data_IF_145938982234
#
_entry.id   IF_145938982234
#
_cell.length_a   1.000
_cell.length_b   1.000
_cell.length_c   1.000
_cell.angle_alpha   90.00
_cell.angle_beta   90.00
_cell.angle_gamma   90.00
#
_symmetry.space_group_name_H-M   'P 1'
#
loop_
_entity.id
_entity.type
_entity.pdbx_description
1 polymer ?
#
# COMPACT_ATOMS: atom_id res chain seq x y z
N UNK A 1 38.08 -51.15 -12.81
CA UNK A 1 39.13 -50.91 -12.00
C UNK A 1 38.25 -49.80 -10.38
N UNK A 2 37.79 -50.73 -9.33
CA UNK A 2 38.25 -50.49 -8.06
C UNK A 2 38.51 -49.02 -7.37
N UNK A 3 37.20 -48.77 -6.53
CA UNK A 3 36.78 -49.49 -5.49
C UNK A 3 36.24 -48.08 -4.42
N UNK A 4 34.69 -49.22 -3.75
CA UNK A 4 34.76 -48.73 -2.26
C UNK A 4 34.04 -47.56 -2.15
N UNK A 5 32.91 -47.06 -1.24
CA UNK A 5 31.82 -47.53 -0.18
C UNK A 5 32.81 -47.12 1.20
N UNK A 6 31.85 -46.13 1.77
CA UNK A 6 31.60 -46.62 3.65
C UNK A 6 30.71 -45.10 3.54
N UNK A 7 29.20 -45.81 3.84
CA UNK A 7 28.42 -46.87 4.56
C UNK A 7 28.58 -45.83 6.17
N UNK A 8 27.73 -45.70 7.24
CA UNK A 8 27.15 -45.59 8.34
C UNK A 8 27.69 -44.49 9.40
N UNK A 9 26.28 -44.19 9.38
CA UNK A 9 25.55 -44.20 11.05
C UNK A 9 25.00 -42.79 11.06
N UNK A 10 24.02 -42.76 11.93
CA UNK A 10 23.33 -44.16 12.79
C UNK A 10 21.35 -43.27 13.08
N UNK A 11 20.79 -43.66 13.71
CA UNK A 11 19.18 -44.19 14.05
C UNK A 11 19.62 -43.56 15.53
N UNK A 12 18.48 -42.18 15.66
CA UNK A 12 17.25 -42.67 16.69
C UNK A 12 16.61 -41.16 17.28
N UNK A 13 15.53 -41.61 17.61
CA UNK A 13 14.57 -40.59 18.97
C UNK A 13 14.00 -39.03 18.38
N UNK A 14 12.85 -39.07 18.06
CA UNK A 14 11.90 -39.64 18.87
C UNK A 14 10.63 -38.76 18.88
N UNK A 15 8.98 -39.53 19.36
CA UNK A 15 7.65 -38.74 19.49
C UNK A 15 8.22 -37.22 20.06
N UNK A 16 7.36 -36.51 18.98
CA UNK A 16 7.18 -35.41 19.75
C UNK A 16 5.79 -34.87 19.74
N UNK A 17 4.89 -35.14 20.36
CA UNK A 17 3.37 -34.87 20.23
C UNK A 17 2.86 -34.07 20.18
N UNK A 18 1.22 -34.28 19.54
CA UNK A 18 0.33 -33.33 19.13
C UNK A 18 0.78 -31.54 20.08
N UNK A 19 0.95 -31.05 19.71
CA UNK A 19 0.83 -29.54 19.99
C UNK A 19 -0.41 -28.99 19.46
N UNK A 20 -1.57 -28.24 19.90
CA UNK A 20 -2.83 -27.89 19.26
C UNK A 20 -2.11 -26.25 18.50
N UNK A 21 -2.63 -26.12 17.52
CA UNK A 21 -2.17 -24.78 17.00
C UNK A 21 -2.28 -23.49 17.69
N UNK A 22 -1.92 -23.51 18.72
CA UNK A 22 -1.65 -21.58 19.41
C UNK A 22 -1.11 -20.88 18.30
N UNK A 23 -2.39 -19.79 18.07
CA UNK A 23 -2.26 -18.61 17.33
C UNK A 23 -0.40 -18.32 17.42
N UNK A 24 0.36 -18.76 16.16
CA UNK A 24 1.57 -18.44 16.41
C UNK A 24 1.76 -16.31 16.01
N UNK A 25 2.38 -15.91 17.38
CA UNK A 25 2.83 -14.67 17.07
C UNK A 25 3.70 -14.38 15.45
N UNK A 26 3.56 -13.40 14.91
CA UNK A 26 4.11 -12.72 14.40
C UNK A 26 6.00 -12.88 14.47
N UNK A 27 6.62 -13.64 13.59
CA UNK A 27 7.85 -14.25 13.48
C UNK A 27 8.46 -12.64 12.61
N UNK A 28 9.37 -11.93 13.57
CA UNK A 28 10.23 -10.66 12.87
C UNK A 28 11.16 -11.59 11.89
N UNK A 29 11.11 -12.24 11.70
CA UNK A 29 11.77 -12.73 10.07
C UNK A 29 11.66 -12.95 9.31
N UNK A 30 10.14 -13.41 8.73
CA UNK A 30 9.30 -13.43 7.74
C UNK A 30 9.22 -12.20 6.99
N UNK A 31 8.75 -11.24 7.84
CA UNK A 31 8.56 -9.59 7.15
C UNK A 31 9.97 -9.04 6.20
N UNK A 32 11.02 -9.72 6.53
CA UNK A 32 12.16 -9.26 6.24
C UNK A 32 12.92 -9.01 4.88
N UNK A 33 12.59 -10.61 4.91
CA UNK A 33 12.64 -11.29 3.48
C UNK A 33 11.01 -11.02 2.59
N UNK A 34 10.02 -10.83 2.97
CA UNK A 34 8.62 -10.79 2.01
C UNK A 34 9.26 -8.92 2.15
N UNK A 35 9.84 -7.93 2.37
CA UNK A 35 10.06 -6.99 2.28
C UNK A 35 11.51 -6.70 1.48
N UNK A 36 12.25 -7.45 1.13
CA UNK A 36 13.49 -7.84 0.46
C UNK A 36 12.61 -8.20 -1.39
N UNK A 37 12.19 -9.30 -1.09
CA UNK A 37 11.39 -9.89 -2.23
C UNK A 37 10.50 -8.73 -3.00
N UNK A 38 10.20 -7.97 -2.39
CA UNK A 38 9.14 -6.81 -2.58
C UNK A 38 10.17 -6.03 -3.48
N UNK A 39 11.16 -5.40 -2.86
CA UNK A 39 12.27 -4.23 -3.11
C UNK A 39 13.11 -4.79 -4.61
N UNK A 40 13.39 -5.95 -4.48
CA UNK A 40 13.72 -6.99 -5.96
C UNK A 40 12.85 -6.43 -7.05
N UNK A 41 11.47 -6.87 -6.91
CA UNK A 41 10.49 -6.34 -8.06
C UNK A 41 10.55 -4.94 -8.35
N UNK A 42 10.64 -3.62 -7.71
CA UNK A 42 11.19 -2.32 -8.01
C UNK A 42 12.45 -2.03 -8.79
N UNK A 43 13.01 -2.98 -8.50
CA UNK A 43 14.98 -2.50 -9.41
C UNK A 43 15.05 -2.43 -9.95
N UNK A 44 15.42 -0.97 -10.98
CA UNK A 44 15.81 -0.71 -11.96
C UNK A 44 16.54 -1.34 -12.75
N UNK A 45 16.57 -1.19 -14.08
CA UNK A 45 17.74 -1.75 -14.57
C UNK A 45 19.19 -0.82 -14.64
N UNK A 46 20.34 -1.33 -14.76
CA UNK A 46 21.60 -0.91 -14.36
C UNK A 46 21.61 0.40 -15.81
N UNK A 47 21.70 1.70 -15.41
CA UNK A 47 22.01 2.88 -16.95
C UNK A 47 23.07 2.21 -17.72
N UNK A 48 23.06 2.10 -18.99
CA UNK A 48 23.77 2.51 -20.06
C UNK A 48 24.82 3.22 -19.49
N UNK A 49 25.91 3.17 -20.55
CA UNK A 49 27.12 3.88 -20.84
C UNK A 49 26.35 5.51 -21.29
N UNK A 50 25.90 5.20 -22.72
CA UNK A 50 25.01 6.81 -22.83
C UNK A 50 24.23 7.53 -21.81
N UNK A 51 22.99 6.74 -21.22
CA UNK A 51 22.33 7.17 -19.99
C UNK A 51 23.36 8.15 -18.91
N UNK A 52 23.93 7.28 -18.58
CA UNK A 52 25.36 7.53 -17.52
C UNK A 52 25.96 8.88 -17.87
N UNK A 53 26.34 9.03 -18.89
CA UNK A 53 26.87 10.32 -19.33
C UNK A 53 26.13 11.89 -19.31
N UNK A 54 24.71 11.45 -19.47
CA UNK A 54 23.52 12.56 -19.33
C UNK A 54 22.89 12.73 -17.95
N UNK A 55 23.63 11.70 -17.07
CA UNK A 55 22.66 11.68 -15.35
C UNK A 55 23.80 13.50 -15.09
N UNK A 56 24.96 13.78 -14.82
CA UNK A 56 24.91 14.75 -14.31
C UNK A 56 24.56 15.96 -15.11
N UNK A 57 23.82 16.17 -16.04
CA UNK A 57 22.94 17.13 -16.94
C UNK A 57 21.35 16.85 -15.91
N UNK A 58 21.09 15.74 -16.22
CA UNK A 58 19.51 15.31 -15.12
C UNK A 58 19.78 15.87 -13.71
N UNK A 59 20.62 15.39 -12.87
CA UNK A 59 20.93 15.74 -11.84
C UNK A 59 20.84 17.70 -11.89
N UNK A 60 21.73 17.95 -12.67
CA UNK A 60 21.45 19.30 -12.48
C UNK A 60 20.46 19.90 -12.50
N UNK A 61 19.57 19.48 -13.55
CA UNK A 61 17.87 19.56 -13.37
C UNK A 61 16.72 19.57 -12.47
N UNK A 62 17.14 18.53 -11.80
CA UNK A 62 16.71 18.03 -10.52
C UNK A 62 16.72 18.90 -9.93
N UNK A 63 18.29 19.23 -9.62
CA UNK A 63 18.33 20.26 -8.65
C UNK A 63 17.41 21.60 -8.44
N UNK A 64 17.33 21.77 -10.19
CA UNK A 64 16.70 23.54 -9.97
C UNK A 64 14.98 23.09 -10.23
N UNK A 65 14.63 22.19 -10.65
CA UNK A 65 13.08 21.64 -10.50
C UNK A 65 12.53 21.65 -9.07
N UNK A 66 13.33 20.75 -8.29
CA UNK A 66 13.16 20.20 -6.99
C UNK A 66 13.98 20.29 -5.87
N UNK A 67 14.50 21.84 -5.27
CA UNK A 67 15.49 21.80 -4.48
C UNK A 67 15.04 21.42 -3.04
N UNK A 68 16.48 21.58 -2.36
CA UNK A 68 16.30 21.23 -1.41
C UNK A 68 14.58 21.56 -0.41
N UNK A 69 14.35 20.25 0.49
CA UNK A 69 13.06 20.74 1.13
C UNK A 69 11.56 20.97 -0.10
N UNK A 70 11.60 20.78 -1.43
CA UNK A 70 10.66 21.43 -2.34
C UNK A 70 9.30 20.02 -1.69
N UNK A 71 9.87 19.12 -0.98
CA UNK A 71 9.14 17.58 -0.77
C UNK A 71 8.11 18.23 0.55
N UNK A 72 9.45 18.73 1.74
CA UNK A 72 8.49 19.15 2.57
C UNK A 72 7.74 20.12 2.85
N UNK A 73 8.11 21.30 1.77
CA UNK A 73 6.83 22.64 1.61
C UNK A 73 5.92 21.86 1.29
N UNK A 74 5.81 20.64 0.28
CA UNK A 74 5.14 20.87 -0.42
C UNK A 74 3.87 19.86 -0.20
N UNK A 75 4.00 18.98 1.13
CA UNK A 75 3.47 18.37 1.63
C UNK A 75 3.30 19.04 2.80
N UNK A 76 3.68 19.96 3.75
CA UNK A 76 3.29 20.92 4.63
C UNK A 76 1.65 21.68 4.11
N UNK A 77 1.83 21.90 3.14
CA UNK A 77 0.97 22.84 2.06
C UNK A 77 -0.05 21.81 2.63
N UNK A 78 -0.02 20.79 1.60
CA UNK A 78 -1.18 19.83 1.70
C UNK A 78 -1.56 19.10 2.74
N UNK A 79 -0.91 19.12 3.64
CA UNK A 79 -1.18 18.92 5.08
C UNK A 79 -2.62 19.55 5.67
N UNK A 80 -1.73 21.47 5.75
CA UNK A 80 -2.75 22.26 6.47
C UNK A 80 -3.85 22.31 5.56
N UNK A 81 -3.90 21.83 4.39
CA UNK A 81 -5.58 22.34 3.20
C UNK A 81 -6.23 21.15 3.58
N UNK A 82 -5.78 20.11 3.49
CA UNK A 82 -6.97 18.74 4.47
C UNK A 82 -6.85 18.58 5.77
N UNK A 83 -5.71 18.95 7.03
CA UNK A 83 -6.43 19.43 8.63
C UNK A 83 -7.16 20.47 8.33
N UNK A 84 -7.09 21.52 8.05
CA UNK A 84 -7.49 23.15 8.54
C UNK A 84 -9.36 23.06 8.58
N UNK A 85 -9.79 21.71 7.36
CA UNK A 85 -11.26 21.75 6.98
C UNK A 85 -11.79 20.79 8.44
N UNK A 86 -11.29 19.86 8.25
CA UNK A 86 -11.06 18.15 9.49
C UNK A 86 -11.62 19.19 10.91
N UNK A 87 -10.47 19.97 11.36
CA UNK A 87 -10.60 20.44 12.45
C UNK A 87 -11.68 21.28 12.70
N UNK A 88 -11.74 22.14 12.13
CA UNK A 88 -12.99 23.02 11.90
C UNK A 88 -14.33 22.35 12.19
N UNK A 89 -14.34 21.40 11.41
CA UNK A 89 -15.63 20.09 11.62
C UNK A 89 -15.46 19.45 13.26
N UNK A 90 -14.27 19.17 13.58
CA UNK A 90 -14.26 18.39 14.90
C UNK A 90 -14.73 19.73 15.84
N UNK A 91 -14.27 20.99 15.93
CA UNK A 91 -14.53 22.32 16.68
C UNK A 91 -16.00 22.43 17.10
N UNK A 92 -16.87 22.05 15.60
CA UNK A 92 -18.32 22.16 15.61
C UNK A 92 -18.87 20.70 16.04
N UNK A 93 -18.25 20.34 16.55
CA UNK A 93 -18.96 19.27 17.20
C UNK A 93 -18.94 18.86 18.74
N UNK A 94 -19.21 19.92 19.56
CA UNK A 94 -18.18 19.55 21.10
C UNK A 94 -19.45 18.76 22.09
N UNK A 95 -20.48 18.30 21.43
CA UNK A 95 -21.70 17.11 22.20
C UNK A 95 -20.69 15.77 21.66
N UNK A 96 -20.11 15.59 21.20
CA UNK A 96 -19.37 14.25 21.09
C UNK A 96 -17.96 14.26 22.03
N UNK A 97 -17.20 15.23 22.15
CA UNK A 97 -16.30 15.22 23.13
C UNK A 97 -16.51 15.17 24.80
N UNK A 98 -18.25 15.53 25.43
CA UNK A 98 -19.00 15.67 26.09
C UNK A 98 -19.38 14.02 26.57
N UNK A 99 -19.67 13.79 25.72
CA UNK A 99 -20.36 11.98 25.78
C UNK A 99 -19.28 10.90 25.69
N UNK A 100 -18.32 11.14 25.14
CA UNK A 100 -17.25 10.68 25.08
C UNK A 100 -15.98 10.48 26.79
N UNK A 101 -16.06 11.86 26.89
CA UNK A 101 -15.51 11.75 28.16
C UNK A 101 -16.37 11.56 29.89
N UNK A 102 -18.19 11.65 29.54
CA UNK A 102 -19.08 11.26 30.24
C UNK A 102 -19.48 9.59 30.16
N UNK A 103 -18.85 9.02 29.30
CA UNK A 103 -19.14 7.43 28.92
C UNK A 103 -20.56 7.11 28.34
N UNK A 104 -21.44 8.17 27.88
CA UNK A 104 -22.58 7.91 27.81
C UNK A 104 -22.81 8.03 25.82
N UNK A 105 -24.05 7.28 25.59
CA UNK A 105 -24.58 7.33 24.79
C UNK A 105 -25.08 9.20 24.31
N UNK A 106 -24.28 9.18 23.04
CA UNK A 106 -24.86 10.81 22.15
C UNK A 106 -26.31 11.25 22.52
N UNK A 107 -27.01 9.85 21.83
CA UNK A 107 -28.11 10.12 22.20
C UNK A 107 -29.24 10.12 23.51
N UNK A 108 -28.53 10.07 24.31
CA UNK A 108 -28.95 10.64 25.66
C UNK A 108 -28.43 11.51 26.07
N UNK A 109 -27.95 12.66 26.04
CA UNK A 109 -27.59 14.03 26.26
C UNK A 109 -28.08 15.39 25.00
N UNK A 110 -29.59 15.79 25.66
CA UNK A 110 -30.34 16.17 24.93
C UNK A 110 -29.24 18.36 25.17
N UNK A 111 -28.46 18.65 24.60
CA UNK A 111 -27.47 19.36 24.92
C UNK A 111 -27.14 20.96 23.44
N UNK A 112 -27.42 22.01 24.19
CA UNK A 112 -27.36 22.79 23.29
C UNK A 112 -25.84 22.97 22.53
N UNK A 113 -25.43 23.54 21.92
CA UNK A 113 -24.19 23.77 21.28
C UNK A 113 -23.67 24.17 22.51
N UNK A 114 -23.91 25.86 22.88
CA UNK A 114 -23.36 26.21 23.82
C UNK A 114 -23.24 25.57 25.10
N UNK A 115 -24.44 24.81 25.71
CA UNK A 115 -24.17 23.89 26.92
C UNK A 115 -22.99 22.88 26.27
N UNK A 116 -22.95 22.27 25.41
CA UNK A 116 -22.13 21.42 24.92
C UNK A 116 -20.14 22.03 25.46
N UNK A 117 -20.15 23.15 24.65
CA UNK A 117 -19.15 23.88 24.73
C UNK A 117 -18.45 24.04 25.69
N UNK A 118 -19.48 24.20 26.96
CA UNK A 118 -19.33 24.56 28.75
C UNK A 118 -19.28 23.18 29.12
N UNK A 119 -19.40 22.13 28.75
CA UNK A 119 -19.35 21.34 29.37
C UNK A 119 -18.17 20.22 28.82
N UNK A 120 -17.45 20.80 27.44
CA UNK A 120 -16.51 20.18 26.90
C UNK A 120 -15.55 20.41 27.34
N UNK A 121 -15.46 22.15 28.09
CA UNK A 121 -13.97 22.97 28.55
C UNK A 121 -13.84 22.75 29.93
N UNK A 122 -15.30 21.97 30.93
CA UNK A 122 -15.45 21.78 32.35
C UNK A 122 -14.38 20.35 32.72
N UNK A 123 -14.66 19.59 31.30
CA UNK A 123 -14.73 17.83 31.23
C UNK A 123 -13.35 17.85 30.80
N UNK A 124 -12.49 18.88 29.68
CA UNK A 124 -10.94 18.44 29.40
C UNK A 124 -10.59 19.79 29.15
N UNK A 125 -10.42 20.71 29.99
CA UNK A 125 -9.77 22.18 29.80
C UNK A 125 -9.04 22.26 28.79
N UNK A 126 -7.94 20.60 28.88
CA UNK A 126 -6.41 20.63 27.84
C UNK A 126 -6.80 20.05 26.65
N UNK A 127 -8.08 19.99 26.44
CA UNK A 127 -8.37 19.06 25.23
C UNK A 127 -7.20 20.02 23.74
N UNK A 128 -7.84 21.38 24.01
CA UNK A 128 -7.06 22.03 23.08
C UNK A 128 -5.90 22.07 22.20
N UNK A 129 -5.38 22.21 23.53
CA UNK A 129 -3.94 22.16 23.86
C UNK A 129 -3.22 20.98 23.14
N UNK A 130 -3.71 20.08 23.91
CA UNK A 130 -3.10 18.64 23.62
C UNK A 130 -3.35 18.19 22.37
N UNK A 131 -4.46 18.90 21.48
CA UNK A 131 -4.80 18.64 19.95
C UNK A 131 -3.90 19.20 19.12
N UNK A 132 -3.53 20.32 19.08
CA UNK A 132 -2.75 21.20 18.43
C UNK A 132 -1.40 20.65 18.84
N UNK A 133 -0.70 20.01 20.03
CA UNK A 133 0.79 19.88 20.08
C UNK A 133 0.40 18.33 19.43
N UNK A 134 -0.43 17.56 19.63
CA UNK A 134 -0.61 16.37 18.98
C UNK A 134 -0.53 16.38 17.01
N UNK A 135 -1.25 17.33 16.38
CA UNK A 135 -1.31 18.12 15.15
C UNK A 135 0.27 18.50 14.84
N UNK A 136 1.23 18.81 15.26
CA UNK A 136 2.06 19.80 15.26
C UNK A 136 3.01 18.54 15.06
N UNK A 137 3.21 17.54 16.14
CA UNK A 137 4.32 16.62 16.42
C UNK A 137 4.07 15.61 15.29
N UNK A 138 2.51 15.07 14.71
CA UNK A 138 2.11 14.50 13.52
C UNK A 138 2.61 15.29 12.48
N UNK A 139 2.84 16.79 12.27
CA UNK A 139 3.12 17.57 10.95
C UNK A 139 4.99 17.12 10.87
N UNK A 140 5.32 17.47 12.17
CA UNK A 140 7.07 18.07 12.07
C UNK A 140 7.61 16.48 12.04
N UNK A 141 7.26 15.00 12.08
CA UNK A 141 7.81 13.83 12.00
C UNK A 141 6.89 13.77 10.57
N UNK A 142 6.38 14.15 10.11
CA UNK A 142 5.96 13.79 8.36
C UNK A 142 6.57 14.31 7.50
N UNK A 143 7.15 15.92 7.66
CA UNK A 143 7.48 16.84 7.71
C UNK A 143 9.27 16.37 7.57
N UNK A 144 9.98 16.18 8.51
CA UNK A 144 11.17 15.34 8.42
C UNK A 144 11.72 14.33 7.48
N UNK A 145 10.30 13.28 7.85
CA UNK A 145 10.57 11.90 6.92
C UNK A 145 10.30 12.48 4.97
N UNK A 146 9.75 13.24 5.04
CA UNK A 146 9.94 13.82 3.60
C UNK A 146 10.97 14.83 3.44
N UNK A 147 11.55 14.97 4.41
CA UNK A 147 13.14 15.92 3.74
C UNK A 147 14.29 14.61 3.68
N UNK A 148 13.96 13.55 4.57
CA UNK A 148 14.89 12.61 4.53
C UNK A 148 15.04 11.67 3.32
N UNK A 149 13.84 11.51 2.60
CA UNK A 149 13.56 10.60 1.40
C UNK A 149 13.73 11.62 0.24
N UNK A 150 13.73 13.21 -0.04
CA UNK A 150 13.99 13.88 -1.19
C UNK A 150 15.17 13.57 -1.53
N UNK A 151 16.14 13.12 -1.17
CA UNK A 151 17.79 12.77 -1.83
C UNK A 151 17.66 11.63 -2.50
N UNK A 152 17.20 10.88 -2.27
CA UNK A 152 16.86 9.18 -2.88
C UNK A 152 16.15 9.91 -3.86
N UNK A 153 14.76 10.12 -4.04
CA UNK A 153 13.71 10.56 -4.71
C UNK A 153 14.12 11.33 -5.99
N UNK A 154 15.27 12.14 -5.49
CA UNK A 154 15.72 13.12 -6.47
C UNK A 154 16.38 12.38 -7.25
N UNK A 155 17.62 11.54 -6.95
CA UNK A 155 18.53 10.70 -7.30
C UNK A 155 17.60 9.67 -8.68
N UNK A 156 17.14 8.95 -7.94
CA UNK A 156 15.73 8.43 -8.74
C UNK A 156 14.72 9.35 -10.02
N UNK A 157 14.89 9.95 -9.82
CA UNK A 157 13.83 11.21 -10.86
C UNK A 157 15.37 11.34 -11.79
N UNK A 158 16.80 11.65 -11.78
CA UNK A 158 17.42 12.35 -12.15
C UNK A 158 18.00 11.11 -12.87
N UNK A 159 17.84 9.62 -12.25
CA UNK A 159 18.30 8.94 -13.42
C UNK A 159 17.13 8.30 -14.51
N UNK A 160 15.86 8.15 -14.24
CA UNK A 160 14.94 8.58 -15.09
C UNK A 160 15.05 9.31 -16.03
N UNK A 161 15.39 10.64 -15.43
CA UNK A 161 15.39 11.51 -16.78
C UNK A 161 16.71 11.38 -17.61
N UNK A 162 17.66 10.74 -17.30
CA UNK A 162 18.83 10.44 -17.90
C UNK A 162 18.65 9.26 -19.42
N UNK A 163 17.31 8.26 -18.74
CA UNK A 163 16.83 7.18 -19.30
C UNK A 163 16.25 7.44 -20.32
N UNK A 164 15.36 8.69 -20.11
CA UNK A 164 13.86 8.82 -21.06
C UNK A 164 14.43 10.21 -21.92
N UNK A 165 15.32 11.00 -21.57
CA UNK A 165 15.83 11.92 -22.38
C UNK A 165 17.22 12.07 -22.74
N UNK A 166 17.19 12.57 -24.05
CA UNK A 166 18.49 12.78 -25.13
C UNK A 166 18.83 14.20 -24.26
N UNK A 167 20.20 14.20 -24.48
CA UNK A 167 21.02 15.57 -24.31
C UNK A 167 20.87 17.14 -24.65
N UNK A 168 20.05 16.91 -25.64
CA UNK A 168 19.13 18.20 -25.91
C UNK A 168 17.95 18.52 -25.74
N UNK A 169 17.16 17.41 -25.46
CA UNK A 169 15.65 17.24 -24.67
C UNK A 169 16.21 17.92 -23.22
N UNK A 170 17.35 17.42 -22.39
CA UNK A 170 17.42 17.76 -21.30
C UNK A 170 17.59 19.42 -21.56
N UNK A 171 18.34 19.90 -22.01
CA UNK A 171 19.01 21.27 -22.25
C UNK A 171 17.99 22.23 -22.45
N UNK A 172 16.56 21.93 -23.55
CA UNK A 172 15.88 22.78 -23.43
C UNK A 172 15.22 22.50 -22.22
N UNK A 173 14.62 21.68 -21.69
CA UNK A 173 13.70 21.39 -20.23
C UNK A 173 14.23 22.31 -19.12
N UNK A 174 16.04 22.18 -19.06
CA UNK A 174 16.63 23.10 -18.27
C UNK A 174 16.62 24.48 -18.57
N UNK A 175 16.58 25.24 -20.02
CA UNK A 175 16.06 26.08 -20.37
C UNK A 175 15.11 26.91 -20.33
N UNK A 176 13.59 26.34 -20.72
CA UNK A 176 12.42 26.07 -20.12
C UNK A 176 12.17 26.73 -18.43
N UNK A 177 12.83 25.97 -17.93
CA UNK A 177 12.66 25.66 -16.13
C UNK A 177 13.75 27.61 -15.50
N UNK A 178 14.62 27.45 -16.34
CA UNK A 178 15.10 28.62 -16.58
C UNK A 178 14.85 30.20 -16.47
N UNK A 179 13.39 30.10 -16.85
CA UNK A 179 12.17 30.70 -17.43
C UNK A 179 11.79 31.20 -15.70
N UNK A 180 11.21 32.39 -15.56
CA UNK A 180 10.22 32.95 -14.34
C UNK A 180 8.76 31.76 -14.41
N UNK A 181 8.03 31.84 -15.67
CA UNK A 181 7.54 30.68 -16.23
C UNK A 181 7.29 29.42 -15.44
N UNK A 182 8.65 28.73 -16.10
CA UNK A 182 9.05 27.71 -15.99
C UNK A 182 8.92 27.25 -13.93
N UNK A 183 9.84 28.08 -13.53
CA UNK A 183 10.11 28.15 -12.41
C UNK A 183 9.05 27.96 -11.15
N UNK A 184 7.65 29.03 -11.74
CA UNK A 184 6.63 28.99 -11.12
C UNK A 184 6.03 27.76 -11.07
N UNK A 185 5.76 27.46 -13.14
CA UNK A 185 5.34 25.95 -12.81
C UNK A 185 5.72 24.44 -12.33
N UNK A 186 7.27 24.87 -12.40
CA UNK A 186 7.79 23.28 -11.27
C UNK A 186 6.95 23.58 -10.33
N UNK A 187 7.23 24.84 -9.49
CA UNK A 187 6.68 24.87 -8.00
C UNK A 187 5.27 24.42 -7.54
N UNK A 188 4.39 25.04 -8.68
CA UNK A 188 2.75 24.68 -8.37
C UNK A 188 2.49 23.64 -9.18
N UNK A 189 3.29 22.42 -10.58
CA UNK A 189 2.73 21.92 -11.00
C UNK A 189 2.64 20.84 -10.06
N UNK A 190 3.28 19.96 -9.45
CA UNK A 190 3.50 18.93 -8.58
C UNK A 190 2.23 19.23 -7.27
N UNK A 191 1.89 20.64 -6.86
CA UNK A 191 0.83 20.69 -5.99
C UNK A 191 -0.50 20.76 -6.42
N UNK A 192 -0.68 20.85 -7.96
CA UNK A 192 -1.90 21.09 -8.88
C UNK A 192 -2.71 19.40 -8.88
N UNK A 193 -1.86 18.36 -9.21
CA UNK A 193 -2.84 17.03 -7.98
C UNK A 193 -3.63 17.10 -6.91
N UNK A 194 -3.14 18.08 -5.79
CA UNK A 194 -3.60 17.89 -4.90
C UNK A 194 -4.88 19.48 -4.98
N UNK A 195 -5.01 20.40 -6.12
CA UNK A 195 -5.71 21.21 -6.18
C UNK A 195 -7.44 21.22 -5.77
N UNK A 196 -8.13 21.71 -5.06
CA UNK A 196 -9.65 21.47 -4.58
C UNK A 196 -9.99 21.62 -5.69
N UNK A 197 -10.35 22.05 -6.71
CA UNK A 197 -10.75 22.02 -7.99
C UNK A 197 -10.78 20.35 -8.66
N UNK A 198 -9.50 20.21 -8.92
CA UNK A 198 -9.10 18.47 -9.65
C UNK A 198 -9.85 17.70 -8.28
N UNK A 199 -9.63 17.97 -7.07
CA UNK A 199 -10.20 17.04 -5.93
C UNK A 199 -11.75 16.91 -5.87
N UNK A 200 -12.71 17.73 -6.26
CA UNK A 200 -13.94 18.09 -6.42
C UNK A 200 -14.61 17.10 -7.55
N UNK A 201 -13.16 17.00 -8.47
CA UNK A 201 -13.90 16.67 -9.64
C UNK A 201 -13.93 15.10 -9.79
N UNK A 202 -12.98 14.51 -9.34
CA UNK A 202 -12.90 12.99 -9.22
C UNK A 202 -13.57 12.74 -8.22
N UNK A 203 -14.03 13.72 -6.82
CA UNK A 203 -14.99 12.96 -5.87
C UNK A 203 -16.43 12.94 -6.99
N UNK A 204 -16.64 13.74 -7.41
CA UNK A 204 -17.98 13.54 -8.36
C UNK A 204 -18.13 12.78 -9.37
N UNK A 205 -17.21 11.98 -10.04
CA UNK A 205 -16.74 10.54 -10.44
C UNK A 205 -16.67 9.55 -9.48
N UNK A 206 -16.67 9.21 -8.30
CA UNK A 206 -16.71 8.49 -7.37
C UNK A 206 -18.22 7.59 -7.45
N UNK A 207 -19.51 8.19 -7.04
CA UNK A 207 -20.83 7.08 -8.03
C UNK A 207 -20.53 6.70 -8.70
N UNK A 208 -20.36 7.24 -9.79
CA UNK A 208 -20.10 6.26 -11.17
C UNK A 208 -19.29 5.28 -11.23
N UNK A 209 -18.10 5.23 -10.95
CA UNK A 209 -17.17 4.52 -10.69
C UNK A 209 -17.64 3.35 -9.65
N UNK A 210 -18.01 3.39 -8.45
CA UNK A 210 -19.19 2.64 -7.76
C UNK A 210 -19.98 1.91 -8.54
N UNK A 211 -20.93 2.89 -9.11
CA UNK A 211 -22.02 2.22 -9.87
C UNK A 211 -21.38 1.34 -11.32
N UNK A 212 -20.29 1.47 -11.64
CA UNK A 212 -19.37 0.23 -12.84
C UNK A 212 -19.12 -0.57 -11.69
N UNK A 213 -18.56 -0.56 -10.36
CA UNK A 213 -18.15 -2.12 -9.95
C UNK A 213 -19.09 -2.71 -9.71
N UNK A 214 -20.46 -2.51 -9.56
CA UNK A 214 -21.20 -2.97 -8.75
C UNK A 214 -21.39 -4.44 -10.07
N UNK A 215 -22.00 -4.29 -11.82
CA UNK A 215 -21.79 -5.17 -13.04
C UNK A 215 -20.70 -5.27 -13.05
N UNK A 216 -19.67 -5.46 -12.77
CA UNK A 216 -18.40 -5.97 -12.52
C UNK A 216 -18.20 -7.08 -11.88
N UNK A 217 -18.82 -7.65 -10.70
CA UNK A 217 -18.95 -8.49 -9.80
C UNK A 217 -19.69 -9.64 -10.97
N UNK A 218 -20.57 -9.23 -11.44
CA UNK A 218 -21.38 -10.17 -12.56
C UNK A 218 -20.92 -10.55 -13.67
N UNK A 219 -20.09 -9.73 -14.05
CA UNK A 219 -18.83 -10.19 -15.38
C UNK A 219 -17.83 -11.09 -15.12
N UNK A 220 -17.28 -10.82 -14.15
CA UNK A 220 -16.27 -11.79 -12.90
C UNK A 220 -16.63 -13.20 -12.87
N UNK A 221 -18.24 -13.48 -12.22
CA UNK A 221 -19.01 -14.32 -12.20
C UNK A 221 -19.11 -15.35 -13.35
N UNK A 222 -19.88 -14.25 -14.39
CA UNK A 222 -20.30 -15.24 -15.81
C UNK A 222 -18.79 -15.20 -16.75
N UNK A 223 -17.77 -14.39 -16.24
CA UNK A 223 -16.30 -14.99 -17.21
C UNK A 223 -15.72 -16.46 -16.45
N UNK A 224 -16.44 -16.38 -15.12
CA UNK A 224 -15.69 -17.79 -14.26
C UNK A 224 -16.72 -19.23 -14.51
N UNK A 225 -18.00 -18.36 -15.09
CA UNK A 225 -19.35 -20.13 -15.17
C UNK A 225 -18.31 -20.87 -16.84
N UNK A 226 -18.02 -19.71 -17.57
CA UNK A 226 -18.24 -20.32 -18.57
C UNK A 226 -16.28 -21.74 -18.28
N UNK A 227 -15.63 -21.16 -17.54
CA UNK A 227 -14.35 -22.00 -17.50
C UNK A 227 -14.18 -23.17 -16.87
N UNK A 228 -13.80 -24.44 -17.48
CA UNK A 228 -13.87 -25.59 -16.80
C UNK A 228 -12.97 -25.04 -15.70
N UNK A 229 -13.87 -26.08 -14.80
CA UNK A 229 -13.61 -26.30 -12.91
C UNK A 229 -12.07 -26.77 -13.06
N UNK A 230 -11.29 -26.23 -12.29
CA UNK A 230 -9.52 -26.88 -11.63
C UNK A 230 -9.99 -28.84 -12.08
N UNK A 231 -9.25 -29.45 -12.89
CA UNK A 231 -9.22 -31.50 -12.41
C UNK A 231 -9.31 -31.53 -11.07
N UNK A 232 -9.58 -32.73 -10.81
CA UNK A 232 -9.54 -33.82 -10.09
C UNK A 232 -8.51 -34.78 -9.70
N UNK A 233 -7.84 -34.75 -8.76
CA UNK A 233 -6.93 -36.28 -8.89
C UNK A 233 -7.50 -37.00 -9.49
N UNK A 234 -8.85 -37.54 -9.36
CA UNK A 234 -9.22 -38.62 -10.43
C UNK A 234 -9.02 -38.40 -11.82
N UNK A 235 -9.29 -37.14 -12.67
CA UNK A 235 -9.02 -36.97 -13.87
C UNK A 235 -7.43 -36.80 -14.12
N UNK A 236 -6.84 -37.00 -13.26
CA UNK A 236 -5.21 -37.03 -13.62
C UNK A 236 -4.89 -38.24 -14.21
N UNK A 237 -3.96 -38.83 -15.29
CA UNK A 237 -3.81 -39.88 -15.29
C UNK A 237 -2.61 -40.55 -14.42
N UNK A 238 -1.82 -41.56 -14.45
CA UNK A 238 -0.70 -42.42 -14.04
C UNK A 238 0.68 -41.03 -13.75
N UNK A 239 0.68 -41.23 -15.53
CA UNK A 239 1.55 -40.16 -15.95
C UNK A 239 1.66 -38.68 -15.11
N UNK A 240 0.77 -38.04 -15.64
CA UNK A 240 0.42 -36.76 -14.88
C UNK A 240 0.49 -36.46 -13.69
N UNK A 241 0.14 -38.08 -12.66
CA UNK A 241 -0.08 -37.87 -11.32
C UNK A 241 1.59 -37.97 -10.75
N UNK A 242 2.20 -38.87 -11.91
CA UNK A 242 3.95 -39.01 -11.25
C UNK A 242 4.54 -37.63 -11.53
N UNK A 243 3.94 -37.21 -12.70
CA UNK A 243 4.76 -35.69 -13.08
C UNK A 243 4.56 -34.91 -12.00
N UNK A 244 3.81 -34.87 -11.14
CA UNK A 244 3.08 -33.82 -10.31
C UNK A 244 3.89 -34.32 -9.20
N UNK A 245 4.09 -35.04 -8.92
CA UNK A 245 5.22 -36.16 -8.20
C UNK A 245 6.33 -35.04 -7.72
N UNK A 246 7.09 -35.19 -9.16
CA UNK A 246 8.56 -34.80 -9.03
C UNK A 246 8.45 -33.33 -9.13
N UNK A 247 7.27 -32.67 -9.75
CA UNK A 247 7.00 -31.03 -9.47
C UNK A 247 7.58 -30.65 -8.26
N UNK A 248 6.39 -31.33 -7.59
CA UNK A 248 5.84 -30.80 -6.35
C UNK A 248 6.83 -31.39 -5.39
N UNK A 249 7.17 -32.25 -5.24
CA UNK A 249 8.23 -33.18 -4.47
C UNK A 249 7.23 -33.72 -2.65
N UNK A 250 5.86 -33.65 -3.64
CA UNK A 250 4.93 -33.99 -2.98
C UNK A 250 4.88 -35.85 -3.17
N UNK A 251 3.92 -36.67 -2.20
CA UNK A 251 3.88 -38.15 -2.57
C UNK A 251 2.55 -38.02 -3.03
N UNK A 252 2.11 -39.00 -3.89
CA UNK A 252 0.84 -39.05 -4.19
C UNK A 252 -0.47 -39.30 -3.50
N UNK A 253 0.04 -39.64 -2.21
CA UNK A 253 -0.99 -40.11 -0.76
C UNK A 253 -1.46 -38.32 0.02
N UNK A 254 -0.05 -37.54 -0.46
CA UNK A 254 -0.32 -36.17 -0.28
C UNK A 254 -0.99 -34.97 -1.36
N UNK A 255 -0.87 -35.42 -2.72
CA UNK A 255 -1.14 -34.78 -4.05
C UNK A 255 -3.22 -34.96 -3.72
N UNK A 256 -3.24 -36.25 -3.24
CA UNK A 256 -4.77 -37.03 -3.61
C UNK A 256 -5.29 -35.69 -2.39
N UNK A 257 -4.78 -36.19 -1.11
CA UNK A 257 -5.46 -35.68 -0.11
C UNK A 257 -5.68 -33.58 -0.19
N UNK A 258 -4.46 -33.46 -1.07
CA UNK A 258 -4.40 -31.90 -0.82
C UNK A 258 -5.54 -31.53 -2.01
N UNK A 259 -5.52 -32.07 -3.44
CA UNK A 259 -6.04 -31.90 -4.30
C UNK A 259 -8.25 -32.22 -3.24
N UNK A 260 -7.93 -33.32 -3.04
CA UNK A 260 -9.51 -33.35 -2.09
C UNK A 260 -9.89 -32.12 -1.71
N UNK A 261 -9.07 -31.79 -0.27
CA UNK A 261 -9.39 -30.43 -0.15
C UNK A 261 -9.27 -29.31 -0.17
N UNK A 262 -8.79 -28.93 -1.43
CA UNK A 262 -8.95 -27.95 -2.66
C UNK A 262 -10.30 -28.01 -3.32
N UNK A 263 -11.14 -28.81 -3.13
CA UNK A 263 -12.17 -29.26 -4.29
C UNK A 263 -13.12 -29.41 -3.47
N UNK A 264 -13.10 -29.86 -1.80
CA UNK A 264 -14.47 -29.28 -0.90
C UNK A 264 -14.49 -27.90 -0.64
N UNK A 265 -13.07 -27.35 -0.62
CA UNK A 265 -13.32 -25.69 -0.14
C UNK A 265 -13.59 -24.95 -1.21
N UNK A 266 -13.75 -25.54 -2.30
CA UNK A 266 -14.54 -24.68 -4.40
C UNK A 266 -15.85 -25.41 -4.62
N UNK A 267 -16.34 -26.34 -3.67
CA UNK A 267 -17.51 -26.87 -3.45
C UNK A 267 -18.32 -25.46 -2.33
N UNK A 268 -17.71 -25.59 -1.00
CA UNK A 268 -18.37 -24.71 0.06
C UNK A 268 -18.12 -23.04 -0.23
N UNK A 269 -17.07 -22.66 -1.54
CA UNK A 269 -17.30 -21.49 -1.34
C UNK A 269 -18.87 -21.25 -2.79
N UNK A 270 -18.34 -22.26 -3.83
CA UNK A 270 -19.69 -22.15 -4.79
C UNK A 270 -21.54 -21.90 -4.19
N UNK A 271 -21.30 -23.27 -2.72
CA UNK A 271 -22.72 -22.99 -2.42
C UNK A 271 -22.99 -21.88 -1.16
N UNK A 272 -21.51 -20.90 -0.98
CA UNK A 272 -21.91 -19.68 -0.56
C UNK A 272 -22.50 -18.74 -1.26
N UNK A 273 -22.12 -18.96 -2.62
CA UNK A 273 -22.11 -17.93 -3.41
C UNK A 273 -23.90 -17.58 -3.83
N UNK A 274 -24.15 -19.26 -4.04
CA UNK A 274 -25.59 -19.29 -4.24
C UNK A 274 -26.51 -18.59 -3.35
N UNK A 275 -26.10 -18.99 -1.94
CA UNK A 275 -27.54 -18.39 -0.76
C UNK A 275 -27.28 -16.93 -0.78
N UNK A 276 -26.30 -16.02 -0.94
CA UNK A 276 -26.50 -14.40 -1.09
C UNK A 276 -26.84 -13.84 -2.20
N UNK A 277 -27.43 -14.19 -2.70
CA UNK A 277 -28.33 -14.36 -4.36
C UNK A 277 -29.70 -14.09 -4.00
N UNK A 278 -30.18 -14.48 -3.08
CA UNK A 278 -31.81 -14.84 -2.51
C UNK A 278 -31.51 -14.27 -1.47
#
# INVERSE_FOLDING_TARGET
MKWQKWLAGGAALGLLCAQPAAAAAPKKGDDAAAMAALTDMFKAEPLTAEQRARLPAAKALMMQIMPSGTMAEMYHSLFKRIMDPIMKMAESNPATDVTKNLGQDSAKLDLTDEHAKQAAAILDPGAATRNAAMIESLQSAMTKAMAAMEPDMREGMAEAYAVNFNSKELADIAAFFATPSGMTYARRSFALASDPHVLSASMKSLPKLMAELGPMKAQFDKAQADLPQPRDYADLSAEQRTELGKLTGLSQAQIKAGMASAAKKRADKAAKNRTSED
#
